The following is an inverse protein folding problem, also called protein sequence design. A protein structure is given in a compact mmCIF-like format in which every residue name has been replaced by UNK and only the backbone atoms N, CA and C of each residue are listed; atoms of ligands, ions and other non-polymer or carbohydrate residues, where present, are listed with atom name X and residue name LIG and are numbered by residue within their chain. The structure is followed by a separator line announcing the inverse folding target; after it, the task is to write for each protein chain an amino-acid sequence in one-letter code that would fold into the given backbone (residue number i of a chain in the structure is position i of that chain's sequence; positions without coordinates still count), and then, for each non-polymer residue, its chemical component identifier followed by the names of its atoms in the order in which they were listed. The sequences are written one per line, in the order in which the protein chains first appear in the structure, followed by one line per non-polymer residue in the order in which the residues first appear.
data_IF_889448951893
#
_entry.id   IF_889448951893
#
_cell.length_a   1.000
_cell.length_b   1.000
_cell.length_c   1.000
_cell.angle_alpha   90.00
_cell.angle_beta   90.00
_cell.angle_gamma   90.00
#
_symmetry.space_group_name_H-M   'P 1'
#
loop_
_entity.id
_entity.type
_entity.pdbx_description
1 polymer ?
#
# COMPACT_ATOMS: atom_id res chain seq x y z
N UNK A 1 -11.59 2.80 -10.48
CA UNK A 1 -10.71 2.39 -11.47
C UNK A 1 -9.39 2.68 -10.65
N UNK A 2 -8.67 1.97 -11.10
CA UNK A 2 -6.80 1.76 -10.30
C UNK A 2 -6.89 2.33 -11.47
N UNK A 3 -5.74 3.08 -11.29
CA UNK A 3 -4.46 3.99 -11.55
C UNK A 3 -3.04 2.93 -11.33
N UNK A 4 -2.96 2.50 -12.51
CA UNK A 4 -1.91 1.54 -13.38
C UNK A 4 -0.76 2.57 -13.46
N UNK A 5 0.17 2.67 -12.79
CA UNK A 5 1.72 2.33 -12.77
C UNK A 5 2.42 1.76 -13.67
N UNK A 6 2.52 0.87 -14.28
CA UNK A 6 3.29 0.04 -15.25
C UNK A 6 4.23 0.60 -15.65
N UNK A 7 5.70 0.10 -14.97
CA UNK A 7 6.83 0.43 -15.56
C UNK A 7 7.52 -1.16 -15.86
N UNK A 8 7.78 -1.24 -17.65
CA UNK A 8 8.31 -2.45 -17.93
C UNK A 8 9.88 -2.78 -17.70
N UNK A 9 10.01 -1.65 -17.37
CA UNK A 9 11.71 -1.66 -17.29
C UNK A 9 12.10 -1.14 -15.63
N UNK A 10 11.64 -1.62 -14.66
CA UNK A 10 11.87 -1.22 -13.26
C UNK A 10 12.11 -0.06 -12.90
N UNK A 11 12.11 0.77 -14.04
CA UNK A 11 12.47 2.48 -13.21
C UNK A 11 10.55 2.89 -13.80
N UNK A 12 10.62 3.25 -12.30
CA UNK A 12 9.03 4.27 -12.41
C UNK A 12 9.83 5.46 -13.40
N UNK A 13 9.29 5.23 -14.13
CA UNK A 13 10.25 6.47 -15.26
C UNK A 13 9.03 7.15 -15.13
N UNK A 14 8.83 8.83 -14.20
CA UNK A 14 8.15 9.69 -14.06
C UNK A 14 7.59 10.09 -15.30
N UNK A 15 7.96 9.59 -16.34
CA UNK A 15 7.62 9.83 -17.85
C UNK A 15 6.73 8.75 -18.02
N UNK A 16 6.05 7.93 -17.56
CA UNK A 16 5.30 6.66 -17.53
C UNK A 16 4.10 6.65 -16.94
N UNK A 17 4.55 7.11 -15.91
CA UNK A 17 3.36 7.51 -14.63
C UNK A 17 3.20 9.51 -14.95
N UNK A 18 1.87 9.58 -15.28
CA UNK A 18 0.89 10.87 -15.70
C UNK A 18 1.02 11.05 -14.45
N UNK A 19 1.23 11.39 -13.01
CA UNK A 19 1.47 12.37 -12.43
C UNK A 19 0.84 13.71 -11.95
N UNK A 20 0.77 13.91 -13.39
CA UNK A 20 0.47 15.52 -13.48
C UNK A 20 -1.74 15.77 -13.97
N UNK A 21 -1.63 14.51 -14.22
CA UNK A 21 -3.44 14.33 -14.79
C UNK A 21 -4.20 13.27 -13.45
N UNK A 22 -4.17 13.73 -12.05
CA UNK A 22 -4.82 13.01 -11.16
C UNK A 22 -6.09 13.67 -11.20
N UNK A 23 -7.11 12.95 -11.29
CA UNK A 23 -8.26 13.09 -11.03
C UNK A 23 -8.26 11.91 -10.04
N UNK A 24 -8.47 12.45 -8.77
CA UNK A 24 -7.91 11.89 -7.32
C UNK A 24 -9.70 10.65 -7.04
N UNK A 25 -10.24 11.08 -7.88
CA UNK A 25 -11.70 9.99 -7.76
C UNK A 25 -11.40 8.77 -8.51
N UNK A 26 -10.89 9.00 -9.91
CA UNK A 26 -10.59 7.84 -10.64
C UNK A 26 -9.33 7.41 -10.79
N UNK A 27 -8.16 7.84 -10.36
CA UNK A 27 -6.97 7.35 -9.48
C UNK A 27 -6.99 7.43 -7.96
N UNK A 28 -7.99 6.00 -7.71
CA UNK A 28 -7.62 5.90 -5.97
C UNK A 28 -6.66 4.77 -5.69
N UNK A 29 -5.52 4.49 -6.56
CA UNK A 29 -4.37 3.33 -6.02
C UNK A 29 -3.47 3.84 -7.17
N UNK A 30 -2.48 3.64 -6.67
CA UNK A 30 -0.94 3.28 -7.43
C UNK A 30 -0.35 2.06 -6.59
N UNK A 31 0.12 1.45 -8.32
CA UNK A 31 0.88 -0.02 -7.99
C UNK A 31 2.27 0.43 -7.47
N UNK A 32 2.41 0.04 -6.35
CA UNK A 32 4.11 0.27 -5.45
C UNK A 32 5.09 -1.68 -5.68
N UNK A 33 4.62 -2.52 -6.08
CA UNK A 33 5.20 -3.46 -6.83
C UNK A 33 4.66 -4.71 -7.83
N UNK A 34 5.37 -5.13 -8.72
CA UNK A 34 4.61 -6.16 -9.60
C UNK A 34 6.04 -7.18 -9.98
N UNK A 35 5.56 -8.22 -10.97
CA UNK A 35 6.60 -8.94 -11.09
C UNK A 35 7.93 -8.81 -11.54
N UNK A 36 8.49 -7.56 -11.86
CA UNK A 36 9.60 -6.98 -12.38
C UNK A 36 10.18 -6.32 -11.17
N UNK A 37 9.46 -5.98 -9.63
CA UNK A 37 10.47 -5.57 -8.37
C UNK A 37 9.09 -4.40 -8.34
N UNK A 38 9.94 -3.98 -7.07
CA UNK A 38 9.19 -3.04 -6.02
C UNK A 38 9.67 -1.94 -6.39
N UNK A 39 8.95 -0.73 -6.12
CA UNK A 39 9.12 0.72 -6.34
C UNK A 39 9.10 1.84 -5.11
N UNK A 40 9.34 1.51 -3.77
CA UNK A 40 9.18 1.34 -2.75
C UNK A 40 10.70 1.94 -2.70
N UNK A 41 11.96 1.19 -2.62
CA UNK A 41 13.17 1.55 -2.61
C UNK A 41 13.82 2.37 -3.84
N UNK A 42 13.05 2.62 -4.92
CA UNK A 42 14.12 2.35 -6.30
C UNK A 42 13.16 4.03 -6.85
N UNK A 43 12.60 4.55 -6.20
CA UNK A 43 11.61 5.65 -7.12
C UNK A 43 11.24 6.52 -5.82
N UNK A 44 11.91 7.81 -6.01
CA UNK A 44 11.25 9.15 -5.98
C UNK A 44 10.10 9.85 -6.48
N UNK A 45 9.67 8.83 -7.03
CA UNK A 45 7.84 9.60 -7.27
C UNK A 45 7.10 8.92 -6.80
N UNK A 46 7.23 7.68 -6.16
CA UNK A 46 5.76 7.66 -4.92
C UNK A 46 5.97 8.97 -4.03
N UNK A 47 7.09 9.23 -3.14
CA UNK A 47 7.48 10.30 -2.26
C UNK A 47 6.79 10.98 -2.91
N UNK A 48 7.19 12.27 -4.06
CA UNK A 48 6.64 12.59 -4.29
C UNK A 48 5.06 12.75 -5.09
N UNK A 49 4.72 11.68 -5.08
CA UNK A 49 3.30 12.00 -5.22
C UNK A 49 2.64 11.85 -4.08
N UNK A 50 2.88 11.44 -2.87
CA UNK A 50 2.37 11.60 -1.51
C UNK A 50 2.90 13.14 -1.41
N UNK A 51 3.89 14.04 -1.17
CA UNK A 51 4.39 15.00 -1.07
C UNK A 51 3.50 15.99 -1.57
N UNK A 52 2.83 15.70 -3.03
CA UNK A 52 1.99 16.78 -3.79
C UNK A 52 0.46 16.64 -3.19
N UNK A 53 0.17 16.27 -2.36
CA UNK A 53 -1.23 15.68 -1.26
C UNK A 53 -2.18 14.56 -2.13
N UNK A 54 -1.26 13.90 -2.81
CA UNK A 54 -2.52 12.92 -3.85
C UNK A 54 -3.02 11.48 -2.83
N UNK A 55 -4.04 11.69 -1.99
CA UNK A 55 -4.66 10.33 -1.61
C UNK A 55 -4.78 9.48 -2.27
N UNK A 56 -3.35 8.16 -2.38
CA UNK A 56 -3.76 7.23 -2.87
C UNK A 56 -3.56 6.25 -2.55
N UNK A 57 -4.06 4.37 -2.17
CA UNK A 57 -4.15 3.42 -1.86
C UNK A 57 -3.02 2.61 -2.65
N UNK A 58 -2.52 1.46 -2.25
CA UNK A 58 -1.26 0.79 -2.78
C UNK A 58 -1.54 -0.21 -3.22
N UNK A 59 -1.40 -0.77 -4.87
CA UNK A 59 -2.07 -2.49 -5.00
C UNK A 59 -0.25 -2.62 -5.82
N UNK A 60 -0.45 -4.12 -5.42
CA UNK A 60 0.38 -5.13 -6.09
C UNK A 60 -0.13 -5.94 -7.04
N UNK A 61 0.41 -6.08 -8.28
CA UNK A 61 0.29 -6.95 -9.35
C UNK A 61 1.35 -7.69 -9.92
N UNK A 62 0.80 -8.73 -10.92
CA UNK A 62 1.73 -9.89 -11.69
C UNK A 62 2.59 -8.72 -12.73
N UNK A 63 2.10 -8.19 -13.28
CA UNK A 63 2.40 -7.22 -14.42
C UNK A 63 2.76 -8.51 -15.86
N UNK A 64 1.84 -9.75 -15.50
CA UNK A 64 2.16 -10.84 -16.05
C UNK A 64 1.51 -10.75 -17.18
N UNK A 65 2.38 -10.61 -18.21
CA UNK A 65 1.55 -10.47 -19.89
C UNK A 65 1.37 -11.92 -20.07
N UNK A 66 2.06 -13.08 -20.12
CA UNK A 66 2.64 -14.54 -20.41
C UNK A 66 1.94 -15.83 -19.43
N UNK A 67 1.23 -15.42 -18.27
CA UNK A 67 1.32 -16.08 -17.50
C UNK A 67 0.08 -15.73 -16.55
N UNK A 68 -0.48 -17.05 -15.81
CA UNK A 68 -2.17 -16.91 -14.64
C UNK A 68 -1.53 -15.78 -13.49
N UNK A 69 -2.48 -14.57 -13.45
CA UNK A 69 -2.61 -13.84 -12.08
C UNK A 69 -2.09 -14.49 -11.34
N UNK A 70 -1.40 -13.68 -10.02
CA UNK A 70 -1.16 -14.23 -8.99
C UNK A 70 0.09 -15.43 -8.79
N UNK A 71 0.37 -15.87 -9.97
CA UNK A 71 1.60 -16.79 -10.01
C UNK A 71 3.35 -16.34 -10.03
N UNK A 72 3.00 -14.98 -9.63
CA UNK A 72 4.32 -14.11 -9.46
C UNK A 72 4.53 -12.77 -9.55
N UNK A 73 5.11 -12.24 -8.77
CA UNK A 73 5.14 -10.66 -8.47
C UNK A 73 4.10 -10.22 -7.75
N UNK A 74 3.78 -9.16 -7.38
CA UNK A 74 3.16 -8.56 -6.48
C UNK A 74 1.77 -9.09 -6.32
N UNK A 75 0.69 -9.03 -5.29
CA UNK A 75 -0.24 -9.22 -5.02
C UNK A 75 -1.06 -8.03 -3.92
N UNK A 76 -2.53 -7.93 -4.09
CA UNK A 76 -3.57 -6.78 -3.67
C UNK A 76 -4.07 -7.09 -2.65
N UNK A 77 -3.94 -7.27 -1.37
CA UNK A 77 -4.73 -7.36 -0.17
C UNK A 77 -5.70 -6.83 -0.20
N UNK A 78 -7.27 -6.98 0.50
CA UNK A 78 -8.19 -5.99 0.17
C UNK A 78 -8.62 -6.43 1.00
N UNK A 79 -9.13 -5.16 1.88
CA UNK A 79 -10.43 -5.36 3.01
C UNK A 79 -11.69 -4.72 2.38
N UNK A 80 -12.78 -6.13 2.63
CA UNK A 80 -14.31 -5.80 1.83
C UNK A 80 -15.03 -6.14 2.73
N UNK A 81 -16.26 -5.62 2.78
CA UNK A 81 -17.10 -6.08 3.81
C UNK A 81 -18.05 -6.98 3.10
N UNK A 82 -17.81 -7.12 1.88
CA UNK A 82 -18.64 -8.51 1.47
C UNK A 82 -17.89 -8.99 0.23
N UNK A 83 -17.62 -10.17 -0.07
CA UNK A 83 -17.26 -10.62 -1.44
C UNK A 83 -17.55 -10.36 -2.47
N UNK A 84 -18.06 -9.45 -2.88
CA UNK A 84 -18.90 -9.11 -4.57
C UNK A 84 -18.01 -8.01 -5.06
N UNK A 85 -18.51 -8.01 -6.29
CA UNK A 85 -17.56 -7.19 -7.02
C UNK A 85 -17.75 -5.92 -6.91
N UNK A 86 -18.96 -5.45 -6.20
CA UNK A 86 -19.46 -4.30 -5.67
C UNK A 86 -18.70 -4.01 -4.75
N UNK A 87 -18.45 -4.30 -3.79
CA UNK A 87 -17.12 -4.41 -2.49
C UNK A 87 -15.94 -4.55 -2.54
N UNK A 88 -15.37 -5.03 -3.90
CA UNK A 88 -14.24 -5.26 -4.24
C UNK A 88 -13.81 -3.60 -4.20
N UNK A 89 -14.94 -3.31 -5.55
CA UNK A 89 -14.67 -2.30 -5.97
C UNK A 89 -14.55 -0.65 -4.93
N UNK A 90 -15.63 -1.28 -4.11
CA UNK A 90 -15.72 0.15 -2.95
C UNK A 90 -14.51 0.04 -2.36
N UNK A 91 -14.25 -1.21 -1.89
CA UNK A 91 -12.37 -0.75 -1.12
C UNK A 91 -11.41 -0.84 -1.86
N UNK A 92 -11.26 -0.83 -3.24
CA UNK A 92 -10.09 0.07 -4.01
C UNK A 92 -10.40 1.35 -3.96
N UNK A 93 -11.76 1.81 -4.00
CA UNK A 93 -11.84 3.46 -4.30
C UNK A 93 -12.08 4.46 -2.55
N UNK A 94 -12.30 3.17 -1.62
CA UNK A 94 -12.03 3.45 -0.83
C UNK A 94 -10.55 3.47 -0.05
N UNK A 95 -9.50 3.40 -0.87
CA UNK A 95 -7.85 2.60 -0.15
C UNK A 95 -7.91 1.37 0.30
N UNK A 96 -9.28 1.05 0.96
CA UNK A 96 -8.45 -0.22 1.87
C UNK A 96 -8.12 -1.14 1.64
N UNK A 97 -6.71 -1.18 1.05
CA UNK A 97 -5.70 -1.88 -0.17
C UNK A 97 -4.43 -1.78 0.19
N UNK A 98 -3.45 -3.06 -0.09
CA UNK A 98 -2.21 -3.13 0.58
C UNK A 98 -1.65 -3.71 -0.32
N UNK A 99 -0.55 -3.54 -0.97
CA UNK A 99 0.48 -4.46 -1.49
C UNK A 99 1.62 -5.62 -0.89
N UNK A 100 1.59 -6.45 -1.30
CA UNK A 100 2.49 -7.46 -1.08
C UNK A 100 3.61 -7.93 -2.14
N UNK A 101 4.88 -8.44 -2.11
CA UNK A 101 5.91 -8.40 -3.18
C UNK A 101 5.76 -10.66 -3.52
N UNK A 102 4.25 -10.82 -3.05
CA UNK A 102 3.69 -12.71 -3.64
C UNK A 102 3.03 -12.92 -2.17
N UNK A 103 4.10 -12.79 -1.04
CA UNK A 103 3.57 -13.03 -0.08
C UNK A 103 1.62 -13.13 0.56
N UNK A 104 1.47 -14.04 0.77
CA UNK A 104 0.27 -14.04 1.44
C UNK A 104 -0.01 -13.59 2.91
N UNK A 105 0.37 -12.10 3.13
CA UNK A 105 0.07 -11.37 4.30
C UNK A 105 -1.60 -10.76 4.89
N UNK A 106 -2.15 -11.48 5.93
CA UNK A 106 -2.79 -10.34 6.12
C UNK A 106 -2.71 -8.73 7.05
N UNK A 107 -2.23 -7.71 6.56
CA UNK A 107 -2.19 -6.20 7.32
C UNK A 107 -3.79 -5.81 7.60
N UNK A 108 -3.90 -4.95 8.31
CA UNK A 108 -4.35 -3.75 8.75
C UNK A 108 -3.45 -2.65 9.86
N UNK A 109 -3.46 -1.45 9.31
CA UNK A 109 -3.14 -0.69 9.72
C UNK A 109 -4.66 0.67 10.04
N UNK A 110 -4.34 1.00 11.18
CA UNK A 110 -5.18 2.31 11.55
C UNK A 110 -4.17 3.43 12.23
N UNK A 111 -4.47 4.50 12.61
CA UNK A 111 -4.16 5.77 13.28
C UNK A 111 -5.36 6.10 13.83
N UNK A 112 -4.98 6.21 15.13
CA UNK A 112 -6.09 6.39 16.03
C UNK A 112 -7.56 5.46 15.35
N UNK A 113 -8.45 5.90 15.59
CA UNK A 113 -10.10 5.51 14.89
C UNK A 113 -9.77 4.86 13.56
N UNK A 114 -8.98 5.69 12.35
CA UNK A 114 -8.86 5.70 11.16
C UNK A 114 -8.49 4.33 10.69
N UNK A 115 -8.90 3.83 9.71
CA UNK A 115 -8.50 2.94 8.89
C UNK A 115 -7.93 2.93 8.10
N UNK A 116 -6.69 1.95 7.61
CA UNK A 116 -6.27 2.68 5.67
C UNK A 116 -7.52 3.01 4.72
N UNK A 117 -6.53 3.99 3.97
CA UNK A 117 -7.57 5.07 3.07
C UNK A 117 -8.48 6.04 3.67
N UNK A 118 -8.59 5.93 4.97
CA UNK A 118 -9.06 7.08 5.65
C UNK A 118 -8.53 8.07 5.62
N UNK A 119 -8.99 9.75 5.99
CA UNK A 119 -8.16 10.42 6.33
C UNK A 119 -8.60 11.11 7.49
N UNK A 120 -7.72 11.37 8.55
CA UNK A 120 -7.98 12.48 9.75
C UNK A 120 -7.00 13.20 9.90
N UNK A 121 -7.47 13.74 10.77
CA UNK A 121 -7.17 15.08 11.16
C UNK A 121 -6.32 14.51 13.12
N UNK A 122 -5.31 14.82 13.06
CA UNK A 122 -5.65 14.76 14.46
C UNK A 122 -4.65 16.13 15.01
N UNK A 123 -4.61 16.52 16.33
CA UNK A 123 -4.35 17.39 16.74
C UNK A 123 -3.26 17.11 18.10
N UNK A 124 -2.75 15.88 18.24
CA UNK A 124 -1.35 15.68 18.50
C UNK A 124 -0.51 15.12 17.92
N UNK A 125 -0.20 13.81 18.75
CA UNK A 125 0.51 12.55 18.54
C UNK A 125 -0.32 11.41 18.68
N UNK A 126 -0.71 10.85 17.50
CA UNK A 126 -1.28 9.81 16.92
C UNK A 126 -0.58 8.30 17.15
N UNK A 127 -1.55 7.59 17.48
CA UNK A 127 -1.24 6.16 17.75
C UNK A 127 -1.66 5.22 17.04
N UNK A 128 -0.31 4.42 16.37
CA UNK A 128 -0.84 3.67 15.32
C UNK A 128 -0.95 2.20 15.73
N UNK A 129 -2.18 1.69 15.39
CA UNK A 129 -2.46 0.05 15.65
C UNK A 129 -2.04 -1.01 14.38
N UNK A 130 -1.45 -1.55 14.79
CA UNK A 130 -0.98 -2.38 13.36
C UNK A 130 -1.19 -4.25 13.85
N UNK A 131 -2.03 -4.52 12.95
CA UNK A 131 -2.25 -6.07 12.49
C UNK A 131 -1.34 -6.80 11.58
N UNK A 132 -1.11 -8.21 11.54
CA UNK A 132 -0.44 -8.51 10.35
C UNK A 132 -0.61 -9.71 11.21
N UNK A 133 -0.99 -10.78 9.56
CA UNK A 133 -0.62 -12.45 9.65
C UNK A 133 -0.12 -12.47 8.56
N UNK A 134 0.72 -13.20 8.39
CA UNK A 134 2.08 -13.46 7.68
C UNK A 134 2.27 -15.05 7.64
N UNK A 135 2.90 -15.85 6.68
CA UNK A 135 3.10 -17.37 7.13
C UNK A 135 4.25 -17.41 7.58
N UNK A 136 5.22 -16.15 7.85
CA UNK A 136 6.35 -16.37 8.69
C UNK A 136 6.60 -14.82 8.96
N UNK A 137 7.79 -15.14 10.42
CA UNK A 137 8.51 -14.09 11.13
C UNK A 137 8.85 -12.84 10.22
N UNK A 138 8.40 -11.55 10.92
CA UNK A 138 8.79 -10.22 10.27
C UNK A 138 9.56 -9.87 10.71
N UNK A 139 10.79 -9.86 9.73
CA UNK A 139 12.24 -9.21 9.98
C UNK A 139 12.15 -7.58 10.77
N UNK A 140 11.46 -6.85 9.78
CA UNK A 140 11.49 -5.45 10.13
C UNK A 140 9.91 -5.28 9.82
N UNK A 141 9.56 -3.82 10.60
CA UNK A 141 8.15 -3.22 10.03
C UNK A 141 8.68 -1.97 10.31
N UNK A 142 8.21 -0.84 9.56
CA UNK A 142 8.60 0.26 9.59
C UNK A 142 7.24 1.00 9.28
N UNK A 143 6.83 2.32 9.98
CA UNK A 143 6.27 3.15 9.82
C UNK A 143 6.68 4.52 8.91
N UNK A 144 6.39 5.53 8.41
CA UNK A 144 6.21 5.75 7.23
C UNK A 144 5.41 7.44 7.42
N UNK A 145 6.13 8.32 8.23
CA UNK A 145 5.51 9.71 8.37
C UNK A 145 6.02 10.83 7.63
N UNK A 146 5.82 11.34 6.62
CA UNK A 146 6.35 12.28 5.23
C UNK A 146 7.54 12.24 5.04
N UNK A 147 7.55 10.81 4.29
CA UNK A 147 8.95 10.20 3.81
C UNK A 147 9.90 9.61 4.91
N UNK A 148 9.91 10.03 6.27
CA UNK A 148 10.64 9.44 7.33
C UNK A 148 10.05 8.47 7.65
N UNK A 149 11.08 7.73 8.40
CA UNK A 149 10.41 6.42 9.44
C UNK A 149 10.64 7.05 10.80
N UNK A 150 9.05 7.30 11.67
CA UNK A 150 8.56 7.35 12.44
C UNK A 150 8.37 6.76 13.56
N UNK A 151 8.41 5.31 13.17
CA UNK A 151 8.95 3.88 14.04
C UNK A 151 9.33 2.95 13.14
N UNK A 152 10.03 1.98 13.83
CA UNK A 152 10.62 0.84 13.63
C UNK A 152 10.44 -0.45 14.83
N UNK A 153 10.67 -1.32 14.58
CA UNK A 153 10.53 -2.40 14.88
C UNK A 153 11.33 -3.63 14.52
N UNK A 154 12.07 -4.61 15.09
CA UNK A 154 12.99 -6.30 14.40
C UNK A 154 11.99 -6.94 14.88
N UNK A 155 12.00 -8.34 14.26
CA UNK A 155 12.14 -9.97 14.91
C UNK A 155 11.04 -9.64 15.69
N UNK A 156 9.62 -9.33 14.80
CA UNK A 156 8.05 -9.82 15.28
C UNK A 156 7.63 -11.32 14.56
N UNK A 157 6.76 -11.65 15.31
CA UNK A 157 6.17 -13.26 15.69
C UNK A 157 5.57 -13.03 13.87
N UNK A 158 5.13 -14.15 13.36
CA UNK A 158 4.57 -14.00 11.86
C UNK A 158 2.83 -13.78 12.21
N UNK A 159 2.54 -13.40 13.15
CA UNK A 159 0.60 -13.33 14.29
C UNK A 159 1.04 -12.02 14.87
N UNK A 160 1.20 -10.51 15.16
CA UNK A 160 1.10 -9.56 16.41
C UNK A 160 -0.15 -8.64 15.56
N UNK A 161 -0.48 -8.35 17.38
CA UNK A 161 -1.38 -6.91 17.23
C UNK A 161 -0.97 -5.72 17.74
N UNK A 162 -0.08 -4.93 17.52
CA UNK A 162 0.94 -3.92 18.04
C UNK A 162 0.20 -2.61 18.13
N UNK A 163 0.20 -1.60 19.26
CA UNK A 163 -0.24 -0.21 19.25
C UNK A 163 1.40 0.20 19.68
N UNK A 164 1.55 1.32 18.20
CA UNK A 164 3.01 2.16 18.61
C UNK A 164 2.46 4.09 18.98
N UNK A 165 2.53 4.81 20.27
CA UNK A 165 2.24 5.56 20.51
C UNK A 165 3.03 6.61 20.43
N UNK A 166 2.53 7.58 20.17
CA UNK A 166 3.30 8.73 20.59
C UNK A 166 3.98 9.00 18.77
N UNK A 167 3.68 9.10 17.29
CA UNK A 167 3.96 8.98 16.29
C UNK A 167 4.36 10.36 15.65
#
# INVERSE_FOLDING_TARGET
LVSWISTTDGLLNTQHANFYLTESEREANMEVCCGWGDYINKSVCFHEHLNRGFKTGFVGTSDGHRRSPGLGGGLTGLWVREFTLAGIMEAFRSRRCYATAGARIGLGFWIDDAFMGQTLTTGGRPTARITVQAPREIEKLEIFGDGEVVASRTGLPSVFDEEIQDL
#
